data_IF_936178252077
#
_entry.id   IF_936178252077
#
_cell.length_a   1.000
_cell.length_b   1.000
_cell.length_c   1.000
_cell.angle_alpha   90.00
_cell.angle_beta   90.00
_cell.angle_gamma   90.00
#
_symmetry.space_group_name_H-M   'P 1'
#
loop_
_entity.id
_entity.type
_entity.pdbx_description
1 polymer ?
#
# COMPACT_ATOMS: atom_id res chain seq x y z
N UNK A 1 3.53 2.54 -26.64
CA UNK A 1 4.42 2.58 -25.31
C UNK A 1 5.69 3.14 -26.45
N UNK A 2 6.74 3.82 -25.57
CA UNK A 2 7.11 3.71 -26.67
C UNK A 2 8.85 2.85 -26.54
N UNK A 3 9.99 3.02 -27.36
CA UNK A 3 10.88 1.72 -27.63
C UNK A 3 11.55 1.99 -25.82
N UNK A 4 11.94 2.78 -25.46
CA UNK A 4 12.56 3.72 -24.20
C UNK A 4 11.99 2.93 -23.22
N UNK A 5 10.35 3.00 -22.66
CA UNK A 5 9.65 2.79 -21.84
C UNK A 5 9.72 0.95 -21.93
N UNK A 6 9.97 0.16 -22.88
CA UNK A 6 10.07 -0.86 -23.05
C UNK A 6 11.09 -1.11 -22.51
N UNK A 7 12.49 -0.86 -22.55
CA UNK A 7 13.58 -0.98 -22.36
C UNK A 7 13.63 -0.88 -20.69
N UNK A 8 13.11 0.27 -20.47
CA UNK A 8 13.24 0.47 -19.39
C UNK A 8 12.44 -0.61 -18.40
N UNK A 9 11.44 -1.18 -18.92
CA UNK A 9 10.77 -2.07 -18.35
C UNK A 9 11.36 -3.45 -17.87
N UNK A 10 11.81 -3.72 -19.10
CA UNK A 10 13.16 -4.83 -19.60
C UNK A 10 14.00 -5.15 -18.48
N UNK A 11 14.94 -4.38 -18.56
CA UNK A 11 15.76 -3.72 -17.32
C UNK A 11 15.30 -3.93 -15.69
N UNK A 12 14.46 -3.25 -15.35
CA UNK A 12 13.51 -3.22 -14.10
C UNK A 12 13.09 -4.86 -13.89
N UNK A 13 12.85 -5.84 -14.68
CA UNK A 13 12.61 -7.21 -14.78
C UNK A 13 13.58 -8.01 -14.61
N UNK A 14 14.61 -7.41 -15.48
CA UNK A 14 15.89 -8.29 -14.99
C UNK A 14 16.76 -7.83 -13.78
N UNK A 15 16.90 -6.45 -13.58
CA UNK A 15 17.25 -6.15 -11.97
C UNK A 15 16.62 -7.44 -11.02
N UNK A 16 15.26 -6.64 -10.96
CA UNK A 16 14.93 -7.75 -9.72
C UNK A 16 15.02 -9.55 -9.95
N UNK A 17 15.41 -9.93 -11.07
CA UNK A 17 15.57 -11.29 -11.18
C UNK A 17 16.84 -11.96 -10.81
N UNK A 18 17.87 -10.57 -11.11
CA UNK A 18 18.73 -10.88 -10.23
C UNK A 18 19.35 -10.69 -8.95
N UNK A 19 18.23 -9.53 -8.59
CA UNK A 19 17.98 -9.43 -7.18
C UNK A 19 17.32 -11.06 -6.24
N UNK A 20 16.36 -11.57 -7.29
CA UNK A 20 15.59 -12.59 -6.19
C UNK A 20 16.79 -13.82 -6.76
N UNK A 21 17.68 -14.16 -7.05
CA UNK A 21 18.59 -15.20 -7.42
C UNK A 21 20.06 -14.60 -6.65
N UNK A 22 20.35 -13.78 -6.50
CA UNK A 22 21.41 -13.69 -5.74
C UNK A 22 21.06 -13.45 -4.14
N UNK A 23 19.85 -13.11 -3.88
CA UNK A 23 19.24 -13.24 -2.01
C UNK A 23 18.06 -14.19 -2.08
N UNK A 24 18.09 -15.32 -2.61
CA UNK A 24 16.80 -16.37 -3.10
C UNK A 24 16.05 -16.12 -1.80
N UNK A 25 16.70 -16.36 0.00
CA UNK A 25 16.28 -16.57 1.11
C UNK A 25 16.08 -15.68 1.78
N UNK A 26 16.37 -14.41 1.38
CA UNK A 26 16.53 -12.85 2.44
C UNK A 26 15.20 -12.41 1.52
N UNK A 27 15.48 -12.19 0.28
CA UNK A 27 14.65 -11.74 -0.80
C UNK A 27 13.56 -10.88 -0.36
N UNK A 28 12.60 -11.80 0.53
CA UNK A 28 11.19 -11.40 1.01
C UNK A 28 11.34 -10.73 1.91
N UNK A 29 12.17 -10.67 2.85
CA UNK A 29 12.08 -10.83 3.87
C UNK A 29 12.93 -9.28 4.49
N UNK A 30 13.88 -8.69 2.86
CA UNK A 30 14.17 -7.50 2.62
C UNK A 30 13.14 -6.70 2.07
N UNK A 31 12.44 -7.39 0.88
CA UNK A 31 11.40 -6.43 0.39
C UNK A 31 10.37 -5.95 1.52
N UNK A 32 9.82 -7.06 2.02
CA UNK A 32 8.79 -6.55 3.17
C UNK A 32 9.61 -5.22 4.43
N UNK A 33 10.97 -5.21 4.57
CA UNK A 33 11.33 -4.74 5.68
C UNK A 33 11.68 -3.11 4.95
N UNK A 34 11.59 -3.53 3.99
CA UNK A 34 11.92 -1.58 2.77
C UNK A 34 10.83 -0.90 3.12
N UNK A 35 9.33 -2.03 2.59
CA UNK A 35 8.30 -1.75 2.41
C UNK A 35 8.05 -0.81 3.74
N UNK A 36 7.94 -1.69 4.92
CA UNK A 36 7.89 -0.55 6.00
C UNK A 36 8.51 -0.01 6.40
N UNK A 37 9.98 0.64 5.80
CA UNK A 37 10.65 1.46 6.01
C UNK A 37 9.86 2.69 5.61
N UNK A 38 9.51 2.55 4.05
CA UNK A 38 9.00 3.56 3.51
C UNK A 38 7.87 3.77 3.63
N UNK A 39 6.85 2.72 4.06
CA UNK A 39 5.16 3.30 4.67
C UNK A 39 5.43 3.73 6.45
N UNK A 40 6.12 3.42 7.61
CA UNK A 40 6.70 4.40 8.46
C UNK A 40 6.87 5.80 8.01
N UNK A 41 7.49 6.29 6.99
CA UNK A 41 8.29 7.76 6.68
C UNK A 41 6.66 8.18 5.80
N UNK A 42 6.13 7.27 4.89
CA UNK A 42 5.10 7.75 4.70
C UNK A 42 3.44 8.66 5.39
N UNK A 43 3.58 7.71 6.74
CA UNK A 43 2.93 7.70 7.57
C UNK A 43 2.72 9.03 8.05
N UNK A 44 4.32 9.60 8.76
CA UNK A 44 4.58 10.65 9.44
C UNK A 44 4.44 11.76 8.41
N UNK A 45 4.78 11.94 6.93
CA UNK A 45 4.61 12.72 6.18
C UNK A 45 3.32 13.52 6.12
N UNK A 46 2.36 11.80 5.66
CA UNK A 46 1.19 12.18 5.89
C UNK A 46 0.45 12.78 6.87
N UNK A 47 0.29 12.26 8.06
CA UNK A 47 -0.43 12.89 9.12
C UNK A 47 0.71 14.36 9.25
N UNK A 48 1.59 14.70 9.56
CA UNK A 48 2.19 15.91 9.57
C UNK A 48 1.25 17.16 8.71
N UNK A 49 1.19 16.73 6.92
CA UNK A 49 0.21 17.35 6.11
C UNK A 49 -1.23 17.47 6.46
N UNK A 50 -1.89 16.57 7.26
CA UNK A 50 -2.94 16.47 7.49
C UNK A 50 -3.36 17.61 8.83
N UNK A 51 -2.46 17.45 9.58
CA UNK A 51 -2.39 18.20 10.91
C UNK A 51 -2.02 19.96 10.50
N UNK A 52 -1.42 19.85 9.42
CA UNK A 52 -0.82 21.34 9.06
C UNK A 52 -0.78 21.19 7.65
N UNK A 53 -1.74 21.68 6.52
CA UNK A 53 -1.69 21.41 5.33
C UNK A 53 -0.62 22.20 4.75
N UNK A 54 0.01 23.55 5.54
CA UNK A 54 0.30 24.86 5.16
C UNK A 54 1.95 24.44 5.37
N UNK A 55 2.53 22.99 5.79
CA UNK A 55 3.75 22.82 5.83
C UNK A 55 3.94 22.02 4.14
N UNK A 56 2.78 21.65 3.53
CA UNK A 56 2.83 21.48 2.26
C UNK A 56 3.78 22.60 1.19
N UNK A 57 3.82 23.70 1.49
CA UNK A 57 3.99 25.16 1.13
C UNK A 57 5.36 25.16 1.10
N UNK A 58 5.93 25.02 2.94
CA UNK A 58 7.23 25.08 3.15
C UNK A 58 8.60 23.92 2.43
N UNK A 59 7.55 22.60 2.39
CA UNK A 59 8.54 21.47 1.97
C UNK A 59 9.41 21.88 0.49
N UNK A 60 10.48 21.37 0.74
CA UNK A 60 11.03 21.61 -0.71
C UNK A 60 10.96 20.78 -1.45
N UNK A 61 10.16 20.67 -2.63
CA UNK A 61 9.42 19.95 -3.32
C UNK A 61 9.79 20.43 -5.27
N UNK A 62 9.99 19.44 -6.04
CA UNK A 62 9.40 19.49 -7.49
C UNK A 62 8.27 19.19 -7.66
N UNK A 63 7.75 19.90 -8.65
CA UNK A 63 6.67 19.67 -8.95
C UNK A 63 6.25 19.25 -10.55
N UNK A 64 5.47 18.17 -11.01
CA UNK A 64 5.24 17.80 -12.28
C UNK A 64 3.86 17.48 -12.38
N UNK A 65 3.48 17.42 -13.64
CA UNK A 65 1.93 17.35 -14.18
C UNK A 65 2.24 15.67 -14.33
N UNK A 66 0.91 15.07 -13.97
CA UNK A 66 0.06 13.74 -14.11
C UNK A 66 -0.91 13.97 -14.55
N UNK A 67 -1.35 12.86 -15.45
CA UNK A 67 -2.89 12.95 -16.46
C UNK A 67 -3.50 11.93 -15.19
N UNK A 68 -5.42 12.35 -14.90
CA UNK A 68 -5.55 11.11 -13.68
C UNK A 68 -6.21 10.65 -15.15
N UNK A 69 -6.06 9.30 -14.89
CA UNK A 69 -6.29 8.51 -16.10
C UNK A 69 -7.83 7.93 -16.05
N UNK A 70 -8.20 8.35 -15.41
CA UNK A 70 -9.90 8.15 -15.21
C UNK A 70 -11.01 9.39 -15.75
N UNK A 71 -10.32 10.42 -15.33
CA UNK A 71 -11.09 11.80 -15.75
C UNK A 71 -10.29 12.87 -16.74
N UNK A 72 -9.34 12.27 -17.37
CA UNK A 72 -8.51 12.82 -18.50
C UNK A 72 -7.93 14.37 -17.68
N UNK A 73 -8.03 14.62 -16.60
CA UNK A 73 -7.18 16.16 -16.19
C UNK A 73 -5.93 15.87 -15.75
N UNK A 74 -5.49 17.08 -15.96
CA UNK A 74 -4.32 17.27 -15.23
C UNK A 74 -3.84 17.51 -13.85
N UNK A 75 -3.03 16.70 -13.10
CA UNK A 75 -3.01 17.48 -11.92
C UNK A 75 -1.69 17.41 -11.20
N UNK A 76 -1.12 18.63 -10.42
CA UNK A 76 0.52 18.75 -10.13
C UNK A 76 0.47 17.33 -8.59
N UNK A 77 1.50 16.92 -9.01
CA UNK A 77 2.29 15.97 -8.04
C UNK A 77 3.60 16.90 -7.14
N UNK A 78 3.29 17.09 -5.88
CA UNK A 78 4.77 17.26 -5.78
C UNK A 78 5.79 16.32 -4.84
N UNK A 79 6.83 16.29 -5.31
CA UNK A 79 8.04 15.30 -4.95
C UNK A 79 8.65 16.04 -3.71
N UNK A 80 9.13 15.63 -2.69
CA UNK A 80 10.52 16.35 -2.27
C UNK A 80 11.89 16.24 -3.03
N UNK A 81 12.34 17.31 -3.15
CA UNK A 81 13.53 17.70 -3.54
C UNK A 81 14.33 16.75 -2.69
N UNK A 82 15.61 16.01 -3.47
CA UNK A 82 16.61 15.48 -3.07
C UNK A 82 16.42 13.96 -2.55
N UNK A 83 15.74 13.82 -1.55
CA UNK A 83 15.05 12.65 -1.01
C UNK A 83 13.70 12.37 -1.92
N UNK A 84 13.18 11.33 -2.65
CA UNK A 84 11.86 10.66 -2.89
C UNK A 84 11.42 10.35 -2.17
N UNK A 85 11.38 10.27 -0.92
CA UNK A 85 10.46 9.93 0.18
C UNK A 85 9.18 9.56 -0.11
N UNK A 86 8.43 11.28 -0.48
CA UNK A 86 6.81 11.09 -0.28
C UNK A 86 7.18 12.02 -1.32
N UNK A 87 5.26 11.70 -1.75
CA UNK A 87 4.47 12.38 -2.88
C UNK A 87 3.39 12.93 -2.32
N UNK A 88 3.07 14.01 -2.57
CA UNK A 88 1.80 14.74 -2.50
C UNK A 88 0.91 15.09 -3.88
N UNK A 89 -0.76 14.42 -3.65
CA UNK A 89 -1.05 14.98 -4.66
C UNK A 89 -2.19 15.91 -4.36
N UNK A 90 -2.18 16.74 -5.21
CA UNK A 90 -3.25 18.16 -4.59
C UNK A 90 -4.36 17.56 -4.38
N UNK A 91 -4.99 16.78 -5.60
CA UNK A 91 -5.80 16.91 -6.13
C UNK A 91 -6.99 15.78 -4.99
N UNK A 92 -5.89 15.32 -4.27
CA UNK A 92 -6.06 14.26 -2.98
C UNK A 92 -5.41 14.19 -2.02
N UNK A 93 -4.95 15.41 -1.30
CA UNK A 93 -4.17 16.00 -0.15
C UNK A 93 -4.79 15.02 0.91
N UNK A 94 -5.47 14.52 1.41
CA UNK A 94 -5.95 13.69 1.85
C UNK A 94 -5.15 12.17 2.02
N UNK A 95 -5.18 11.93 0.90
CA UNK A 95 -4.42 10.46 0.80
C UNK A 95 -3.18 10.15 1.05
N UNK A 96 -2.65 9.32 1.40
CA UNK A 96 -0.94 9.37 1.72
C UNK A 96 -0.82 8.05 0.09
N UNK A 97 0.22 9.00 -0.73
CA UNK A 97 0.46 8.15 -1.51
C UNK A 97 1.75 7.60 -1.55
N UNK A 98 2.43 7.48 -0.45
CA UNK A 98 3.79 7.37 -0.05
C UNK A 98 4.94 8.26 -1.18
N UNK A 99 6.03 7.44 -1.99
CA UNK A 99 6.82 7.86 -2.67
C UNK A 99 6.58 7.80 -4.25
N UNK A 100 4.97 7.11 -4.44
CA UNK A 100 4.36 6.70 -5.22
C UNK A 100 3.71 8.03 -6.06
N UNK A 101 3.43 7.89 -6.87
CA UNK A 101 2.90 9.38 -7.94
C UNK A 101 0.85 9.50 -6.83
N UNK A 102 0.56 8.44 -7.30
CA UNK A 102 -0.63 8.16 -6.84
C UNK A 102 -1.05 6.82 -6.15
N UNK A 103 -2.05 7.11 -5.35
CA UNK A 103 -2.32 6.16 -4.08
C UNK A 103 -3.24 4.91 -4.01
N UNK A 104 -3.39 4.84 -5.57
CA UNK A 104 -3.53 3.59 -6.03
C UNK A 104 -2.03 2.25 -6.47
N UNK A 105 -1.83 3.04 -7.03
CA UNK A 105 0.02 2.52 -7.31
C UNK A 105 0.49 1.87 -5.75
N UNK A 106 0.87 2.69 -4.83
CA UNK A 106 1.22 2.45 -3.67
C UNK A 106 0.75 1.11 -3.10
N UNK A 107 -0.71 1.19 -2.74
CA UNK A 107 -1.44 0.02 -2.37
C UNK A 107 -1.34 -1.17 -2.89
N UNK A 108 -1.03 -1.15 -4.02
CA UNK A 108 -0.77 -2.41 -4.93
C UNK A 108 0.23 -3.26 -4.20
N UNK A 109 1.49 -2.20 -4.08
CA UNK A 109 2.67 -3.33 -3.12
C UNK A 109 2.14 -3.04 -1.78
N UNK A 110 1.36 -2.54 -0.96
CA UNK A 110 1.15 -2.54 0.39
C UNK A 110 0.22 -4.12 0.19
N UNK A 111 -0.70 -3.97 -0.45
CA UNK A 111 -2.16 -5.42 -0.81
C UNK A 111 -0.87 -6.58 -1.19
N UNK A 112 0.59 -6.63 -1.99
CA UNK A 112 1.58 -7.65 -1.98
C UNK A 112 2.21 -7.83 -0.84
N UNK A 113 2.84 -7.18 -0.08
CA UNK A 113 3.31 -7.19 1.16
C UNK A 113 2.51 -7.85 1.89
N UNK A 114 1.21 -7.71 2.27
CA UNK A 114 0.22 -7.84 3.25
C UNK A 114 0.07 -9.24 2.51
N UNK A 115 -0.32 -10.01 1.90
CA UNK A 115 -0.53 -10.98 1.34
C UNK A 115 0.83 -12.35 1.33
N UNK A 116 1.89 -11.33 1.14
CA UNK A 116 3.22 -11.98 1.45
C UNK A 116 3.16 -12.43 3.28
N UNK A 117 3.01 -11.66 4.02
CA UNK A 117 2.74 -11.33 5.19
C UNK A 117 2.30 -12.78 5.86
N UNK A 118 0.89 -12.76 5.37
CA UNK A 118 -0.10 -13.41 5.89
C UNK A 118 -0.47 -15.03 5.28
N UNK A 119 0.21 -15.34 4.22
CA UNK A 119 0.41 -16.44 3.28
C UNK A 119 2.02 -16.97 3.38
N UNK A 120 2.61 -16.59 3.08
CA UNK A 120 4.31 -16.83 3.28
C UNK A 120 4.75 -16.69 4.20
N UNK A 121 4.15 -16.71 5.96
CA UNK A 121 5.11 -16.48 7.36
C UNK A 121 5.95 -17.20 6.85
N UNK A 122 6.11 -18.52 6.90
CA UNK A 122 6.95 -19.57 6.84
C UNK A 122 8.38 -19.28 6.13
N UNK A 123 7.97 -18.40 4.94
CA UNK A 123 9.04 -18.01 4.25
C UNK A 123 10.34 -16.80 4.69
N UNK A 124 9.48 -16.12 5.32
CA UNK A 124 10.03 -14.81 6.20
C UNK A 124 10.93 -15.37 7.32
N UNK A 125 11.92 -14.24 7.72
CA UNK A 125 13.34 -14.66 8.43
C UNK A 125 13.16 -13.39 9.37
N UNK A 126 12.09 -13.52 10.04
CA UNK A 126 11.81 -12.18 11.33
C UNK A 126 13.00 -13.16 12.30
N UNK A 127 13.63 -11.82 13.05
CA UNK A 127 14.60 -12.11 14.45
C UNK A 127 13.09 -13.09 15.60
N UNK A 128 12.18 -12.41 15.61
CA UNK A 128 11.18 -13.20 16.44
C UNK A 128 9.69 -12.68 15.73
N UNK A 129 8.40 -13.50 16.64
CA UNK A 129 7.48 -12.75 16.30
C UNK A 129 6.44 -11.44 16.71
N UNK A 130 7.44 -10.67 16.91
CA UNK A 130 7.13 -8.85 17.53
C UNK A 130 7.25 -8.05 15.77
N UNK A 131 8.59 -8.30 15.53
CA UNK A 131 8.86 -8.26 14.32
C UNK A 131 8.15 -7.91 13.64
N UNK A 132 7.68 -9.88 13.25
CA UNK A 132 6.72 -9.42 12.10
C UNK A 132 5.31 -9.44 12.34
N UNK A 133 4.50 -8.80 13.57
CA UNK A 133 3.13 -8.64 14.22
C UNK A 133 3.63 -7.10 13.94
N UNK A 134 4.54 -6.24 14.43
CA UNK A 134 4.98 -5.33 14.02
C UNK A 134 5.01 -4.54 12.40
N UNK A 135 5.40 -5.11 11.54
CA UNK A 135 5.40 -5.12 10.08
C UNK A 135 4.08 -5.37 9.58
N UNK A 136 3.24 -6.07 10.23
CA UNK A 136 1.89 -6.63 9.43
C UNK A 136 0.94 -5.13 10.21
N UNK A 137 1.10 -4.48 11.27
CA UNK A 137 0.61 -3.37 11.86
C UNK A 137 1.10 -2.07 11.06
N UNK A 138 2.26 -2.15 10.77
CA UNK A 138 2.92 -0.61 9.74
C UNK A 138 2.22 -0.97 8.24
N UNK A 139 2.23 -2.40 7.72
CA UNK A 139 1.65 -1.84 6.50
C UNK A 139 -0.04 -1.87 6.24
N UNK A 140 -0.74 -2.63 7.36
CA UNK A 140 -2.34 -2.51 7.52
C UNK A 140 -2.44 -1.15 7.56
N UNK A 141 -2.19 -0.21 8.66
CA UNK A 141 -1.58 0.95 8.96
C UNK A 141 -1.69 2.19 7.28
N UNK A 142 -0.85 1.87 6.80
CA UNK A 142 0.06 2.60 5.50
C UNK A 142 -1.67 2.48 5.12
N UNK A 143 -2.15 1.10 4.51
CA UNK A 143 -3.14 1.05 3.72
C UNK A 143 -4.29 1.85 3.94
N UNK A 144 -4.41 1.82 5.18
CA UNK A 144 -5.66 2.72 5.83
C UNK A 144 -5.61 4.29 5.57
N UNK A 145 -4.14 4.70 5.46
CA UNK A 145 -4.21 6.08 5.09
C UNK A 145 -4.15 6.77 3.37
N UNK A 146 -4.24 5.24 2.62
CA UNK A 146 -4.02 5.61 1.30
C UNK A 146 -5.27 5.81 0.61
N UNK A 147 -6.66 5.60 1.40
CA UNK A 147 -7.87 6.12 1.05
C UNK A 147 -8.28 5.58 -0.34
N UNK A 148 -7.90 4.15 -0.39
CA UNK A 148 -8.02 4.00 -1.88
C UNK A 148 -9.45 2.28 -1.85
N UNK A 149 -10.31 3.12 -2.74
CA UNK A 149 -11.41 1.94 -2.64
C UNK A 149 -11.09 0.72 -3.41
N UNK A 150 -10.62 0.61 -4.46
CA UNK A 150 -9.83 -0.48 -4.91
C UNK A 150 -8.57 -1.52 -3.73
N UNK A 151 -7.75 -0.80 -3.20
CA UNK A 151 -7.24 -1.53 -1.98
C UNK A 151 -7.75 -1.79 -1.05
N UNK A 152 -8.96 -0.99 -0.43
CA UNK A 152 -9.51 -1.44 0.67
C UNK A 152 -10.39 -2.96 0.22
N UNK A 153 -10.72 -2.90 -1.31
CA UNK A 153 -11.54 -4.43 -2.06
C UNK A 153 -10.24 -5.36 -2.03
N UNK A 154 -8.98 -4.85 -2.43
CA UNK A 154 -7.75 -6.19 -2.56
C UNK A 154 -7.64 -6.70 -0.85
N UNK A 155 -7.22 -5.46 -0.10
CA UNK A 155 -7.08 -5.64 1.27
C UNK A 155 -8.82 -6.77 2.04
N UNK A 156 -9.41 -6.39 1.35
CA UNK A 156 -10.35 -7.36 2.32
C UNK A 156 -10.58 -8.56 1.61
N UNK A 157 -10.40 -9.02 0.15
CA UNK A 157 -10.26 -10.15 -0.36
C UNK A 157 -9.26 -10.78 0.08
N UNK A 158 -7.70 -10.17 0.26
CA UNK A 158 -7.05 -10.67 1.12
C UNK A 158 -6.98 -11.31 2.90
N UNK A 159 -7.68 -10.29 3.64
CA UNK A 159 -8.25 -10.94 4.46
C UNK A 159 -8.97 -12.20 4.91
N UNK A 160 -10.18 -12.11 4.02
CA UNK A 160 -11.11 -13.10 3.81
C UNK A 160 -10.69 -14.28 3.23
N UNK A 161 -9.28 -14.41 2.13
CA UNK A 161 -8.96 -15.69 1.88
C UNK A 161 -8.32 -15.74 3.07
N UNK A 162 -7.47 -15.21 3.87
CA UNK A 162 -6.60 -16.08 4.75
C UNK A 162 -7.26 -16.33 6.27
N UNK A 163 -8.69 -15.79 6.64
CA UNK A 163 -9.35 -16.30 7.61
C UNK A 163 -9.98 -17.42 7.08
N UNK A 164 -10.64 -17.74 6.19
CA UNK A 164 -11.32 -18.88 5.64
C UNK A 164 -10.55 -20.19 5.58
N UNK A 165 -9.10 -19.69 4.91
CA UNK A 165 -7.89 -20.82 5.02
C UNK A 165 -7.68 -21.66 6.73
N UNK A 166 -7.41 -20.44 7.30
CA UNK A 166 -6.85 -20.65 9.07
C UNK A 166 -8.38 -21.01 9.94
N UNK A 167 -9.64 -20.59 9.72
CA UNK A 167 -10.22 -20.65 10.13
C UNK A 167 -10.87 -22.73 9.64
N UNK A 168 -10.52 -23.23 8.58
CA UNK A 168 -10.29 -24.83 7.97
C UNK A 168 -9.45 -25.69 8.92
N UNK A 169 -8.26 -24.85 8.84
CA UNK A 169 -7.11 -26.02 10.14
C UNK A 169 -7.63 -25.77 11.58
N UNK A 170 -8.62 -24.63 11.85
CA UNK A 170 -9.08 -24.36 13.65
C UNK A 170 -10.15 -25.25 13.86
N UNK A 171 -10.62 -25.89 12.78
CA UNK A 171 -12.03 -26.74 13.11
C UNK A 171 -13.07 -26.01 13.65
N UNK A 172 -12.97 -24.77 14.10
CA UNK A 172 -13.81 -23.71 15.01
C UNK A 172 -14.94 -23.03 14.71
N UNK A 173 -14.95 -22.67 13.34
CA UNK A 173 -16.17 -21.56 13.12
C UNK A 173 -17.07 -22.19 11.91
N UNK A 174 -18.25 -21.93 12.39
CA UNK A 174 -19.58 -22.42 11.92
C UNK A 174 -19.57 -21.56 10.29
N UNK A 175 -20.38 -21.98 9.73
CA UNK A 175 -20.59 -21.18 7.95
C UNK A 175 -20.88 -19.38 8.75
N UNK A 176 -22.10 -19.76 9.69
CA UNK A 176 -22.68 -18.38 10.20
C UNK A 176 -21.84 -17.23 10.55
N UNK A 177 -20.68 -17.55 11.18
CA UNK A 177 -19.24 -16.94 12.19
C UNK A 177 -18.41 -16.31 10.67
N UNK A 178 -18.32 -17.03 9.74
CA UNK A 178 -17.60 -17.01 8.49
C UNK A 178 -18.18 -15.62 7.60
N UNK A 179 -19.70 -16.09 7.63
CA UNK A 179 -20.68 -15.11 6.43
C UNK A 179 -20.95 -13.91 7.27
N UNK A 180 -20.71 -13.66 8.95
CA UNK A 180 -21.04 -12.42 9.97
C UNK A 180 -19.88 -11.47 9.37
N UNK A 181 -18.60 -12.11 9.38
CA UNK A 181 -17.87 -11.22 9.15
C UNK A 181 -17.13 -11.02 7.82
N UNK A 182 -17.65 -11.54 7.04
CA UNK A 182 -17.93 -11.14 5.25
C UNK A 182 -18.34 -10.03 5.13
N UNK A 183 -19.67 -10.30 5.89
CA UNK A 183 -21.13 -9.26 5.84
C UNK A 183 -20.55 -7.73 6.23
N UNK A 184 -19.77 -8.04 7.44
CA UNK A 184 -19.24 -6.50 8.26
C UNK A 184 -18.40 -5.93 7.73
N UNK A 185 -17.45 -6.88 6.50
CA UNK A 185 -16.17 -6.09 6.05
C UNK A 185 -16.92 -5.74 4.46
N UNK A 186 -18.01 -6.50 3.80
CA UNK A 186 -18.85 -5.59 2.91
C UNK A 186 -18.95 -4.58 3.40
N UNK A 187 -19.86 -4.53 4.31
CA UNK A 187 -20.48 -3.10 4.82
C UNK A 187 -20.14 -1.69 5.31
N UNK A 188 -18.68 -2.60 5.79
CA UNK A 188 -17.11 -1.54 6.24
C UNK A 188 -16.43 -0.98 5.21
N UNK A 189 -16.13 -1.69 3.97
CA UNK A 189 -16.19 -0.81 2.36
C UNK A 189 -16.69 -0.25 1.96
N UNK A 190 -18.38 -0.15 1.86
CA UNK A 190 -19.83 0.59 1.76
C UNK A 190 -19.90 1.74 2.11
N UNK A 191 -19.72 1.30 3.59
CA UNK A 191 -19.61 3.02 4.49
C UNK A 191 -18.27 3.64 3.86
N UNK A 192 -17.45 3.24 4.11
CA UNK A 192 -16.18 3.74 3.66
C UNK A 192 -16.45 4.64 2.31
N UNK A 193 -16.63 3.75 1.11
CA UNK A 193 -17.18 4.59 -0.19
C UNK A 193 -18.16 5.40 0.02
N UNK A 194 -19.10 5.52 0.43
CA UNK A 194 -20.15 6.58 0.76
C UNK A 194 -19.70 7.80 1.46
N UNK A 195 -18.92 7.54 2.89
CA UNK A 195 -18.13 8.96 3.16
C UNK A 195 -17.43 9.87 2.33
N UNK A 196 -16.19 8.67 1.52
CA UNK A 196 -15.44 9.11 0.75
C UNK A 196 -16.10 10.26 -0.36
N UNK A 197 -17.06 9.13 -0.87
CA UNK A 197 -17.52 10.21 -2.38
C UNK A 197 -18.74 11.57 -1.69
N UNK A 198 -19.15 11.31 -0.47
CA UNK A 198 -20.00 12.72 0.07
C UNK A 198 -18.91 14.09 0.11
N UNK A 199 -17.98 14.09 -0.08
CA UNK A 199 -16.78 15.43 0.24
C UNK A 199 -16.78 15.56 -1.24
N UNK A 200 -17.05 14.88 -2.19
CA UNK A 200 -16.94 15.44 -3.88
C UNK A 200 -18.37 16.40 -4.17
#
# INVERSE_FOLDING_TARGET
>A
VGPLSFLSNAAMLVVTYIAMTIDRRMFLTRFVRIVCFFGIISVLFWAAFCINPSLVNAWPATSFWTQNLGTGQWATVLHGKGLWLYSYLEIHATRNCGFYTEPGVYQIVLNAVLFVLLFWKKKLYFDNEKQYRTATVIVLLTLITCQSTTGYLSMMVILLCFFFMRGRERGIRTLKQKLAVLVVAITAVLITDYLLRGEE
#
